data_IF_274506324803
#
_entry.id   IF_274506324803
#
_cell.length_a   1.000
_cell.length_b   1.000
_cell.length_c   1.000
_cell.angle_alpha   90.00
_cell.angle_beta   90.00
_cell.angle_gamma   90.00
#
_symmetry.space_group_name_H-M   'P 1'
#
loop_
_entity.id
_entity.type
_entity.pdbx_description
1 polymer ?
#
# COMPACT_ATOMS: atom_id res chain seq x y z
N UNK A 1 8.62 -20.89 12.47
CA UNK A 1 6.79 -19.93 12.48
C UNK A 1 6.39 -20.27 10.75
N UNK A 2 5.51 -21.24 10.45
CA UNK A 2 5.06 -21.36 9.17
C UNK A 2 3.52 -20.44 9.07
N UNK A 3 3.74 -19.37 8.67
CA UNK A 3 2.58 -18.22 8.18
C UNK A 3 1.66 -19.21 7.45
N UNK A 4 0.65 -19.44 7.74
CA UNK A 4 -0.40 -20.29 6.73
C UNK A 4 -1.38 -19.32 6.14
N UNK A 5 -0.81 -17.91 5.99
CA UNK A 5 -1.60 -16.93 4.92
C UNK A 5 -0.57 -16.63 4.03
N UNK A 6 -0.88 -15.94 3.17
CA UNK A 6 -0.34 -15.24 2.22
C UNK A 6 0.49 -13.89 2.68
N UNK A 7 1.61 -13.65 2.34
CA UNK A 7 1.60 -12.46 2.97
C UNK A 7 1.37 -11.51 1.38
N UNK A 8 0.96 -9.80 2.16
CA UNK A 8 0.61 -8.85 1.11
C UNK A 8 1.34 -7.73 0.97
N UNK A 9 2.33 -7.95 1.85
CA UNK A 9 3.87 -6.84 2.00
C UNK A 9 4.48 -6.84 3.27
N UNK A 10 5.81 -6.72 3.26
CA UNK A 10 6.86 -6.19 4.06
C UNK A 10 7.48 -5.35 4.17
N UNK A 11 7.72 -4.70 5.13
CA UNK A 11 8.58 -3.24 5.69
C UNK A 11 9.55 -3.54 6.78
N UNK A 12 10.34 -2.66 6.55
CA UNK A 12 11.18 -2.19 7.70
C UNK A 12 10.97 -1.26 8.92
N UNK A 13 10.54 -1.82 9.87
CA UNK A 13 9.63 -0.83 11.04
C UNK A 13 11.08 -0.79 12.21
N UNK A 14 10.80 -0.16 13.07
CA UNK A 14 11.79 0.73 14.60
C UNK A 14 12.72 0.77 14.35
N UNK A 15 13.49 1.58 13.34
CA UNK A 15 15.07 1.87 12.99
C UNK A 15 15.66 0.19 12.30
N UNK A 16 14.57 -0.48 11.91
CA UNK A 16 15.34 -1.39 10.85
C UNK A 16 15.60 -2.67 12.29
N UNK A 17 15.21 -2.45 13.59
CA UNK A 17 14.82 -3.68 14.17
C UNK A 17 14.03 -4.91 14.09
N UNK A 18 13.04 -4.73 13.46
CA UNK A 18 11.54 -5.52 13.22
C UNK A 18 11.39 -5.06 11.72
N UNK A 19 10.18 -6.20 11.33
CA UNK A 19 9.57 -5.72 10.16
C UNK A 19 8.19 -5.70 10.46
N UNK A 20 7.55 -4.87 10.05
CA UNK A 20 5.97 -4.99 10.03
C UNK A 20 5.43 -5.61 8.36
N UNK A 21 4.83 -7.05 8.82
CA UNK A 21 4.25 -8.29 7.70
C UNK A 21 2.33 -7.04 8.04
N UNK A 22 2.06 -7.22 6.38
CA UNK A 22 0.70 -7.61 6.42
C UNK A 22 0.18 -9.45 6.01
N UNK A 23 -0.85 -9.57 6.16
CA UNK A 23 -1.12 -10.96 5.93
C UNK A 23 -2.77 -11.13 6.38
N UNK A 24 -3.43 -11.98 5.94
CA UNK A 24 -5.09 -12.35 5.97
C UNK A 24 -5.43 -11.79 7.26
N UNK A 25 -4.70 -12.00 8.41
CA UNK A 25 -5.74 -11.61 9.76
C UNK A 25 -5.30 -10.23 10.35
N UNK A 26 -4.39 -9.17 9.51
CA UNK A 26 -4.12 -7.86 10.10
C UNK A 26 -2.36 -7.69 9.99
N UNK A 27 -2.09 -6.96 10.35
CA UNK A 27 -0.67 -6.42 10.64
C UNK A 27 0.08 -7.24 12.12
N UNK A 28 1.46 -7.77 11.74
CA UNK A 28 2.20 -8.00 12.66
C UNK A 28 3.54 -7.50 12.47
N UNK A 29 4.20 -7.58 14.01
CA UNK A 29 5.27 -7.02 13.68
C UNK A 29 6.14 -8.50 14.09
N UNK A 30 7.90 -8.33 13.55
CA UNK A 30 8.21 -9.64 13.65
C UNK A 30 9.48 -8.53 14.06
N UNK A 31 10.10 -9.34 15.57
CA UNK A 31 11.49 -8.49 15.63
C UNK A 31 12.73 -9.39 15.20
N UNK A 32 13.34 -8.42 14.38
CA UNK A 32 14.91 -9.31 13.99
C UNK A 32 15.77 -9.66 14.78
N UNK A 33 15.86 -9.38 15.86
CA UNK A 33 16.89 -9.81 17.09
C UNK A 33 16.01 -11.31 17.66
N UNK A 34 15.01 -11.82 17.89
CA UNK A 34 14.23 -12.98 18.92
C UNK A 34 13.56 -13.39 17.44
N UNK A 35 13.28 -13.34 16.43
CA UNK A 35 12.05 -13.94 15.63
C UNK A 35 10.53 -13.47 15.85
N UNK A 36 10.34 -12.78 17.33
CA UNK A 36 9.31 -13.10 17.87
C UNK A 36 8.40 -12.04 17.19
N UNK A 37 7.12 -13.11 16.96
CA UNK A 37 5.79 -12.32 16.38
C UNK A 37 4.29 -11.58 17.07
N UNK A 38 4.33 -10.51 17.02
CA UNK A 38 3.77 -9.87 17.86
C UNK A 38 2.49 -9.24 16.59
N UNK A 39 1.39 -9.33 16.92
CA UNK A 39 0.07 -9.33 16.32
C UNK A 39 0.03 -7.61 17.12
N UNK A 40 -0.83 -6.63 15.94
CA UNK A 40 -0.01 -5.10 15.77
C UNK A 40 -1.37 -4.40 15.79
N UNK A 41 -2.34 -4.51 14.70
CA UNK A 41 -3.59 -4.10 14.27
C UNK A 41 -4.24 -4.58 13.24
N UNK A 42 -5.35 -4.43 12.85
CA UNK A 42 -6.28 -5.33 11.77
C UNK A 42 -6.99 -4.03 11.03
N UNK A 43 -6.73 -3.46 10.27
CA UNK A 43 -7.80 -2.13 9.55
C UNK A 43 -9.44 -2.90 9.29
N UNK A 44 -9.16 -4.12 8.20
CA UNK A 44 -10.16 -4.79 8.05
C UNK A 44 -10.82 -5.65 8.63
N UNK A 45 -11.01 -5.60 10.11
CA UNK A 45 -11.27 -6.56 10.91
C UNK A 45 -12.92 -6.89 10.92
N UNK A 46 -13.43 -8.19 10.64
CA UNK A 46 -14.54 -8.16 10.31
C UNK A 46 -15.07 -8.62 8.73
N UNK A 47 -14.04 -7.79 7.76
CA UNK A 47 -14.15 -8.31 6.42
C UNK A 47 -13.41 -9.81 6.07
N UNK A 48 -13.86 -10.63 5.49
CA UNK A 48 -13.59 -11.94 5.46
C UNK A 48 -13.24 -12.38 3.90
N UNK A 49 -13.83 -11.20 2.81
CA UNK A 49 -13.69 -10.81 1.19
C UNK A 49 -12.70 -9.90 1.04
N UNK A 50 -11.80 -9.54 2.03
CA UNK A 50 -10.64 -8.79 1.49
C UNK A 50 -9.21 -9.06 2.50
N UNK A 51 -8.31 -8.77 1.41
CA UNK A 51 -6.82 -9.28 1.78
C UNK A 51 -5.82 -7.78 1.62
N UNK A 52 -5.00 -8.20 2.30
CA UNK A 52 -4.24 -7.18 2.28
C UNK A 52 -2.78 -7.57 1.27
N UNK A 53 -2.76 -6.50 0.58
CA UNK A 53 -1.90 -6.83 -0.78
C UNK A 53 -0.84 -6.36 -0.96
N UNK A 54 -0.44 -4.66 -0.54
CA UNK A 54 1.15 -3.76 0.12
C UNK A 54 0.99 -3.30 0.89
N UNK A 55 2.20 -2.96 1.61
CA UNK A 55 2.12 -1.70 2.56
C UNK A 55 3.70 -1.19 2.46
N UNK A 56 4.29 -0.20 2.77
CA UNK A 56 4.94 1.03 2.86
C UNK A 56 5.05 1.88 3.70
N UNK A 57 6.29 1.90 4.26
CA UNK A 57 6.73 3.10 5.45
C UNK A 57 7.21 4.04 4.69
N UNK A 58 6.33 5.84 5.00
CA UNK A 58 6.88 6.83 4.44
C UNK A 58 7.64 7.08 5.21
N UNK A 59 8.49 8.66 5.09
CA UNK A 59 9.45 9.60 5.30
C UNK A 59 9.24 10.06 6.96
N UNK A 60 7.94 10.19 7.20
CA UNK A 60 7.05 11.02 8.67
C UNK A 60 7.08 9.55 9.52
N UNK A 61 6.98 8.19 9.09
CA UNK A 61 6.89 6.93 9.84
C UNK A 61 6.10 6.62 10.12
N UNK A 62 5.02 7.18 9.40
CA UNK A 62 3.89 6.19 8.74
C UNK A 62 3.42 5.34 7.76
N UNK A 63 2.80 4.33 8.69
CA UNK A 63 2.40 3.21 7.57
C UNK A 63 1.07 3.49 6.99
N UNK A 64 1.43 2.90 5.61
CA UNK A 64 0.59 2.87 4.75
C UNK A 64 0.41 1.55 4.14
N UNK A 65 -1.01 1.03 3.93
CA UNK A 65 -1.36 -0.33 3.60
C UNK A 65 -2.58 -0.31 2.55
N UNK A 66 -2.74 -1.49 1.84
CA UNK A 66 -3.61 -1.34 0.53
C UNK A 66 -4.10 -2.61 1.16
N UNK A 67 -5.38 -2.19 0.61
CA UNK A 67 -6.30 -4.11 0.17
C UNK A 67 -6.87 -4.42 -0.62
N UNK A 68 -6.96 -5.56 -1.07
CA UNK A 68 -8.22 -6.17 -2.53
C UNK A 68 -9.08 -6.99 -2.08
N UNK A 69 -9.96 -7.03 -2.62
CA UNK A 69 -10.85 -8.07 -2.67
C UNK A 69 -10.28 -9.50 -2.64
N UNK A 70 -10.19 -10.50 -2.37
CA UNK A 70 -9.82 -11.76 -2.49
C UNK A 70 -9.69 -12.50 -3.70
N UNK A 71 -11.15 -12.23 -4.63
CA UNK A 71 -11.10 -12.95 -5.45
C UNK A 71 -10.50 -11.69 -6.34
N UNK A 72 -10.35 -10.18 -6.50
CA UNK A 72 -10.11 -9.75 -7.20
C UNK A 72 -11.07 -9.47 -8.51
N UNK A 73 -12.56 -9.64 -7.95
CA UNK A 73 -13.79 -9.23 -9.13
C UNK A 73 -14.49 -8.15 -8.45
N UNK A 74 -14.17 -7.52 -6.76
CA UNK A 74 -15.21 -6.31 -6.75
C UNK A 74 -14.62 -5.15 -6.16
N UNK A 75 -14.98 -4.42 -6.02
CA UNK A 75 -14.36 -2.86 -5.86
C UNK A 75 -14.07 -2.42 -4.11
N UNK A 76 -13.32 -3.75 -3.57
CA UNK A 76 -14.04 -3.61 -2.02
C UNK A 76 -12.87 -3.27 -1.63
N UNK A 77 -10.94 -3.13 -1.85
CA UNK A 77 -9.96 -2.07 -1.88
C UNK A 77 -10.12 -1.54 -0.73
N UNK A 78 -8.92 -0.82 0.16
CA UNK A 78 -8.92 0.49 0.56
C UNK A 78 -7.37 0.41 0.86
N UNK A 79 -7.30 1.59 0.90
CA UNK A 79 -5.97 2.48 1.38
C UNK A 79 -6.26 3.06 2.61
N UNK A 80 -5.37 2.58 3.66
CA UNK A 80 -5.04 3.19 5.11
C UNK A 80 -3.92 3.61 5.29
N UNK A 81 -3.88 4.45 6.38
CA UNK A 81 -2.76 5.13 6.96
C UNK A 81 -2.64 5.30 8.35
N UNK A 82 -1.20 4.61 9.19
CA UNK A 82 -1.61 4.24 10.63
C UNK A 82 -0.12 5.45 10.65
N UNK A 83 -0.54 6.55 11.06
CA UNK A 83 0.38 7.68 11.86
C UNK A 83 1.44 7.23 12.86
N UNK A 84 2.65 8.06 13.34
CA UNK A 84 3.42 7.79 14.25
C UNK A 84 3.18 7.80 15.37
N UNK A 85 1.89 8.52 15.90
CA UNK A 85 1.14 7.85 17.04
C UNK A 85 0.19 6.96 17.22
N UNK A 86 0.31 5.67 15.96
CA UNK A 86 -0.87 4.86 16.01
C UNK A 86 -2.19 5.17 15.50
N UNK A 87 -2.42 6.10 15.52
CA UNK A 87 -4.20 6.88 14.87
C UNK A 87 -4.05 6.53 13.34
N UNK A 88 -5.18 5.23 13.27
CA UNK A 88 -5.52 4.86 11.88
C UNK A 88 -6.54 5.37 11.45
N UNK A 89 -6.56 5.87 9.89
CA UNK A 89 -6.71 6.71 9.52
C UNK A 89 -7.78 5.81 7.73
N UNK A 90 -8.72 5.51 7.31
CA UNK A 90 -9.28 5.31 6.45
C UNK A 90 -9.04 6.24 5.24
N UNK A 91 -7.95 6.12 4.07
CA UNK A 91 -7.67 7.09 3.27
C UNK A 91 -8.34 7.38 2.12
N UNK A 92 -8.64 6.02 1.47
CA UNK A 92 -9.92 5.76 0.37
C UNK A 92 -10.11 4.53 0.34
N UNK A 93 -11.39 4.47 -0.75
CA UNK A 93 -11.70 2.69 -0.79
C UNK A 93 -12.29 2.72 -2.51
N UNK A 94 -12.44 1.92 -2.44
CA UNK A 94 -13.23 1.44 -3.93
C UNK A 94 -11.77 0.65 -4.93
N UNK A 95 -11.12 0.23 -4.66
CA UNK A 95 -10.07 -0.37 -5.11
C UNK A 95 -10.51 -2.23 -5.73
N UNK A 96 -10.04 -2.80 -6.91
CA UNK A 96 -10.75 -4.27 -7.20
C UNK A 96 -8.91 -4.55 -6.96
N UNK A 97 -7.91 -4.16 -7.28
CA UNK A 97 -6.59 -4.73 -6.88
C UNK A 97 -5.56 -3.52 -6.66
N UNK A 98 -5.21 -3.29 -5.77
CA UNK A 98 -4.66 -1.87 -5.32
C UNK A 98 -3.23 -2.36 -4.53
N UNK A 99 -2.16 -1.31 -5.83
CA UNK A 99 -0.38 -1.87 -5.95
C UNK A 99 -0.05 -0.25 -5.30
N UNK A 100 0.98 -0.74 -4.83
CA UNK A 100 1.92 0.34 -3.89
C UNK A 100 1.43 0.86 -2.45
N UNK A 101 1.80 1.65 -2.19
CA UNK A 101 1.67 3.67 -2.45
C UNK A 101 3.17 3.54 -2.78
N UNK A 102 3.85 4.55 -3.41
CA UNK A 102 5.08 5.09 -3.38
C UNK A 102 5.28 6.26 -3.43
N UNK A 103 6.23 6.87 -2.90
CA UNK A 103 6.02 8.45 -2.41
C UNK A 103 7.11 9.38 -3.28
N UNK A 104 6.52 10.40 -3.20
CA UNK A 104 7.47 11.20 -3.82
C UNK A 104 8.63 11.73 -3.18
N UNK A 105 9.64 12.53 -3.66
CA UNK A 105 11.11 12.92 -2.97
C UNK A 105 10.57 13.95 -2.03
N UNK A 106 9.61 14.75 -2.28
CA UNK A 106 9.43 16.07 -1.19
C UNK A 106 8.28 15.64 -0.53
N UNK A 107 7.94 14.56 0.05
CA UNK A 107 7.14 13.47 0.59
C UNK A 107 5.45 14.29 0.61
N UNK A 108 5.31 14.84 -0.27
CA UNK A 108 3.88 15.74 -0.56
C UNK A 108 3.13 14.56 -1.57
N UNK A 109 3.49 13.58 -2.29
CA UNK A 109 2.36 12.75 -3.59
C UNK A 109 2.77 11.63 -3.16
N UNK A 110 1.27 10.79 -2.82
CA UNK A 110 1.66 9.52 -2.86
C UNK A 110 1.21 8.73 -4.62
N UNK A 111 1.48 8.39 -4.78
CA UNK A 111 1.16 7.08 -6.05
C UNK A 111 0.50 5.75 -5.70
N UNK A 112 -0.06 5.56 -6.45
CA UNK A 112 -0.96 4.51 -6.30
C UNK A 112 -1.61 3.71 -7.53
N UNK A 113 -1.33 2.49 -7.23
CA UNK A 113 -2.14 2.02 -8.59
C UNK A 113 -3.29 1.19 -8.61
N UNK A 114 -4.28 1.15 -9.11
CA UNK A 114 -5.79 0.20 -9.22
C UNK A 114 -5.46 -0.82 -10.71
N UNK A 115 -4.80 -1.89 -10.22
CA UNK A 115 -4.46 -2.91 -11.46
C UNK A 115 -5.44 -2.68 -12.48
N UNK A 116 -6.72 -3.61 -12.21
CA UNK A 116 -7.58 -3.65 -13.11
C UNK A 116 -8.50 -2.42 -13.37
N UNK A 117 -8.26 -1.80 -13.16
CA UNK A 117 -8.73 0.21 -13.77
C UNK A 117 -7.87 0.56 -14.70
N UNK A 118 -6.45 0.34 -14.92
CA UNK A 118 -5.73 0.90 -15.99
C UNK A 118 -4.69 2.32 -15.18
N UNK A 119 -5.57 2.13 -13.85
CA UNK A 119 -4.57 3.87 -13.18
C UNK A 119 -4.00 3.87 -12.49
N UNK A 120 -3.14 4.57 -12.55
CA UNK A 120 -2.11 5.18 -11.10
C UNK A 120 -3.04 6.58 -10.68
N UNK A 121 -3.02 6.57 -9.51
CA UNK A 121 -3.82 7.64 -9.02
C UNK A 121 -2.60 8.88 -8.29
N UNK A 122 -2.85 9.64 -8.08
CA UNK A 122 -1.67 10.92 -7.57
C UNK A 122 -2.95 11.13 -6.38
N UNK A 123 -2.23 11.34 -4.78
CA UNK A 123 -2.74 11.64 -3.72
C UNK A 123 -2.06 12.56 -3.00
N UNK A 124 -2.94 14.07 -3.15
CA UNK A 124 -1.93 15.22 -2.46
C UNK A 124 -1.76 15.07 -1.10
N UNK A 125 -0.80 14.91 -0.41
CA UNK A 125 -1.09 15.18 1.35
C UNK A 125 -1.27 16.73 1.62
N UNK A 126 -2.21 16.93 2.66
CA UNK A 126 -2.54 18.35 3.33
C UNK A 126 -1.08 19.01 3.84
N UNK A 127 -0.82 20.20 3.43
CA UNK A 127 0.05 20.70 4.47
C UNK A 127 -0.08 21.10 6.03
N UNK A 128 -0.92 21.15 6.13
CA UNK A 128 -2.00 21.89 6.79
C UNK A 128 -2.69 20.86 7.74
N UNK A 129 -2.85 20.68 9.14
CA UNK A 129 -3.63 19.67 9.80
C UNK A 129 -5.34 19.69 9.56
N UNK A 130 -5.94 20.64 8.82
CA UNK A 130 -7.43 20.19 8.64
C UNK A 130 -7.52 20.00 6.83
N UNK A 131 -6.50 20.30 6.44
CA UNK A 131 -7.02 19.75 4.73
C UNK A 131 -6.86 18.51 4.16
N UNK A 132 -7.60 18.50 3.38
CA UNK A 132 -8.21 17.30 2.86
C UNK A 132 -7.04 16.32 1.82
N UNK A 133 -6.90 15.50 1.85
CA UNK A 133 -6.22 14.86 1.02
C UNK A 133 -6.98 14.61 -0.36
N UNK A 134 -5.96 14.94 -1.41
CA UNK A 134 -6.76 15.11 -2.71
C UNK A 134 -6.59 14.35 -3.55
N UNK A 135 -7.25 13.55 -4.44
CA UNK A 135 -7.15 12.31 -5.68
C UNK A 135 -7.38 13.19 -6.70
N UNK A 136 -6.37 12.46 -7.52
CA UNK A 136 -6.63 12.62 -9.43
C UNK A 136 -6.44 11.54 -9.90
N UNK A 137 -6.58 11.56 -10.95
CA UNK A 137 -5.85 10.38 -11.79
C UNK A 137 -4.34 11.03 -12.41
N UNK A 138 -3.22 9.66 -12.36
CA UNK A 138 -2.28 10.68 -12.44
C UNK A 138 -1.97 10.04 -13.87
N UNK A 139 -1.79 8.70 -14.05
CA UNK A 139 -1.70 7.80 -15.77
C UNK A 139 -2.85 7.14 -15.78
N UNK A 140 -3.19 6.71 -17.03
CA UNK A 140 -4.19 5.98 -17.55
C UNK A 140 -3.25 5.02 -18.48
N UNK A 141 -3.11 3.61 -18.29
CA UNK A 141 -2.86 3.00 -19.26
C UNK A 141 -3.53 1.96 -20.15
N UNK A 142 -2.75 1.87 -21.42
CA UNK A 142 -3.90 1.29 -22.39
C UNK A 142 -3.92 -0.34 -21.61
N UNK A 143 -4.73 -1.00 -22.66
CA UNK A 143 -4.64 -2.62 -22.01
C UNK A 143 -3.52 -3.33 -22.83
N UNK A 144 -2.61 -3.10 -23.21
CA UNK A 144 -1.83 -3.60 -24.18
C UNK A 144 -0.29 -3.50 -23.28
N UNK A 145 -0.20 -2.49 -22.46
CA UNK A 145 0.79 -1.98 -21.51
C UNK A 145 1.19 -3.08 -20.52
N UNK A 146 -0.19 -3.97 -20.16
CA UNK A 146 -0.17 -4.75 -19.28
C UNK A 146 -1.03 -4.21 -17.96
N UNK A 147 -1.25 -5.02 -16.90
CA UNK A 147 -1.37 -4.41 -15.65
C UNK A 147 -0.41 -3.61 -14.32
N UNK A 148 -0.69 -2.54 -14.16
CA UNK A 148 0.08 -1.61 -13.71
C UNK A 148 0.05 -2.20 -11.97
N UNK A 149 0.84 -2.64 -11.43
CA UNK A 149 0.80 -3.17 -10.38
C UNK A 149 2.65 -2.93 -9.28
N UNK A 150 3.60 -2.92 -9.34
CA UNK A 150 4.40 -2.59 -8.10
C UNK A 150 4.78 -1.27 -8.45
N UNK A 151 5.03 -0.48 -7.79
CA UNK A 151 5.60 0.94 -8.11
C UNK A 151 6.20 1.40 -6.94
N UNK A 152 7.23 2.27 -7.92
CA UNK A 152 8.03 2.80 -6.40
C UNK A 152 8.51 4.34 -7.53
N UNK A 153 9.50 5.38 -6.65
CA UNK A 153 9.98 6.52 -7.13
C UNK A 153 11.34 6.24 -6.74
N UNK A 154 12.25 7.23 -7.75
CA UNK A 154 13.23 7.20 -7.41
C UNK A 154 13.97 8.66 -6.89
N UNK A 155 15.33 8.86 -6.59
CA UNK A 155 15.25 10.19 -5.89
C UNK A 155 15.08 11.58 -7.05
N UNK A 156 15.08 11.22 -8.09
CA UNK A 156 14.98 12.49 -9.26
C UNK A 156 13.28 13.27 -9.30
N UNK A 157 12.48 11.59 -8.42
CA UNK A 157 11.10 12.19 -9.11
C UNK A 157 10.69 10.79 -9.55
N UNK A 158 11.10 10.27 -10.95
CA UNK A 158 10.88 9.60 -11.69
C UNK A 158 9.87 8.05 -11.21
N UNK A 159 8.89 8.08 -11.69
CA UNK A 159 7.69 7.00 -11.04
C UNK A 159 8.36 5.63 -12.17
N UNK A 160 8.43 4.59 -11.62
CA UNK A 160 8.45 3.46 -11.83
C UNK A 160 7.89 2.28 -11.89
N UNK A 161 6.98 2.04 -12.80
CA UNK A 161 5.82 1.09 -12.85
C UNK A 161 6.13 -0.79 -13.38
N UNK A 162 6.10 -1.91 -12.45
CA UNK A 162 6.32 -2.96 -13.10
C UNK A 162 4.45 -3.46 -14.15
N UNK A 163 4.39 -3.96 -15.08
CA UNK A 163 3.54 -4.29 -15.72
C UNK A 163 3.02 -5.86 -15.36
N UNK A 164 2.47 -6.14 -14.66
CA UNK A 164 2.06 -7.62 -14.98
C UNK A 164 1.45 -7.89 -15.58
N UNK A 165 1.51 -9.35 -16.58
CA UNK A 165 1.25 -10.00 -17.76
C UNK A 165 1.80 -9.31 -19.38
N UNK A 166 2.50 -7.93 -19.15
CA UNK A 166 3.34 -8.12 -20.34
C UNK A 166 4.89 -7.75 -20.41
N UNK A 167 5.38 -8.02 -19.27
CA UNK A 167 6.78 -8.20 -18.78
C UNK A 167 7.31 -6.65 -19.09
N UNK A 168 7.10 -5.38 -19.03
CA UNK A 168 7.43 -4.11 -19.15
C UNK A 168 7.34 -3.21 -17.89
N UNK A 169 8.30 -2.22 -17.74
CA UNK A 169 8.77 -1.01 -16.77
C UNK A 169 7.95 0.05 -17.46
N UNK A 170 7.53 1.03 -17.12
CA UNK A 170 7.32 2.35 -17.39
C UNK A 170 7.61 3.41 -16.39
#
# INVERSE_FOLDING_TARGET
>A
MDLETPLGGIALYNKFESLIIAHKNGLSIISLNSFKFTYFIHPEIGKKDVIYNDLKIDRDNNLWVSTSHIDETEAKGSLWMLDKNKKLQLVDTGFKVSNGPAFSPCGRYIYFNDTFTYQTYMYQLPREDNSKIEKKIFYKFDKEDGYPDGITVDEEGNIWIAHWGSGIIT
#
